data_IF_457558973485
#
_entry.id   IF_457558973485
#
_cell.length_a   1.000
_cell.length_b   1.000
_cell.length_c   1.000
_cell.angle_alpha   90.00
_cell.angle_beta   90.00
_cell.angle_gamma   90.00
#
_symmetry.space_group_name_H-M   'P 1'
#
loop_
_entity.id
_entity.type
_entity.pdbx_description
1 polymer ?
#
# COMPACT_ATOMS: atom_id res chain seq x y z
N UNK A 1 -33.67 -4.88 12.00
CA UNK A 1 -32.54 -5.63 11.33
C UNK A 1 -31.61 -5.23 10.22
N UNK A 2 -31.46 -3.52 10.04
CA UNK A 2 -30.87 -3.45 8.80
C UNK A 2 -29.25 -3.24 9.08
N UNK A 3 -28.86 -2.27 9.96
CA UNK A 3 -28.21 -1.65 10.52
C UNK A 3 -26.65 -2.79 10.34
N UNK A 4 -26.62 -4.17 10.35
CA UNK A 4 -25.24 -4.54 10.31
C UNK A 4 -25.00 -4.96 8.80
N UNK A 5 -26.20 -5.44 7.67
CA UNK A 5 -25.81 -5.16 6.57
C UNK A 5 -25.29 -3.89 5.73
N UNK A 6 -25.77 -2.39 6.26
CA UNK A 6 -25.86 -1.37 5.76
C UNK A 6 -23.98 -0.95 6.41
N UNK A 7 -23.49 -1.41 7.68
CA UNK A 7 -22.50 -1.07 8.09
C UNK A 7 -21.58 -2.07 7.29
N UNK A 8 -21.84 -3.02 6.80
CA UNK A 8 -20.41 -4.12 5.62
C UNK A 8 -20.18 -3.07 4.56
N UNK A 9 -21.42 -2.98 4.27
CA UNK A 9 -21.68 -1.95 2.66
C UNK A 9 -20.87 -0.78 2.78
N UNK A 10 -21.42 -0.23 3.36
CA UNK A 10 -20.16 0.77 3.86
C UNK A 10 -18.83 0.92 4.42
N UNK A 11 -18.58 -0.80 5.03
CA UNK A 11 -17.02 0.02 5.28
C UNK A 11 -16.19 -0.93 3.62
N UNK A 12 -16.67 -1.92 3.11
CA UNK A 12 -16.85 -1.80 1.59
C UNK A 12 -16.52 -0.97 0.96
N UNK A 13 -17.05 -0.34 0.66
CA UNK A 13 -17.54 1.47 0.03
C UNK A 13 -16.08 1.93 0.50
N UNK A 14 -15.53 2.20 1.58
CA UNK A 14 -14.63 2.85 2.01
C UNK A 14 -13.61 2.26 1.69
N UNK A 15 -13.41 1.06 1.83
CA UNK A 15 -12.51 -0.09 1.55
C UNK A 15 -11.92 0.14 0.10
N UNK A 16 -12.77 0.12 -0.96
CA UNK A 16 -12.85 0.71 -2.25
C UNK A 16 -12.47 1.63 -2.84
N UNK A 17 -12.73 2.80 -1.91
CA UNK A 17 -12.19 4.12 -1.66
C UNK A 17 -10.88 3.95 -1.40
N UNK A 18 -10.40 3.63 -0.36
CA UNK A 18 -9.25 3.65 0.53
C UNK A 18 -8.12 3.10 -0.90
N UNK A 19 -8.51 1.44 -1.27
CA UNK A 19 -7.59 1.32 -1.98
C UNK A 19 -7.62 2.07 -3.60
N UNK A 20 -8.06 2.64 -3.90
CA UNK A 20 -8.01 3.97 -4.93
C UNK A 20 -7.05 4.85 -4.61
N UNK A 21 -7.33 5.45 -3.91
CA UNK A 21 -6.52 6.02 -2.92
C UNK A 21 -4.90 5.64 -3.05
N UNK A 22 -4.84 4.79 -2.21
CA UNK A 22 -3.42 3.98 -2.05
C UNK A 22 -2.67 3.77 -3.46
N UNK A 23 -3.40 3.34 -4.56
CA UNK A 23 -2.82 3.48 -6.18
C UNK A 23 -2.83 5.02 -6.31
N UNK A 24 -3.45 5.75 -5.79
CA UNK A 24 -2.96 7.14 -6.64
C UNK A 24 -1.73 7.65 -5.45
N UNK A 25 -1.73 7.69 -4.54
CA UNK A 25 -0.56 7.86 -3.38
C UNK A 25 0.68 6.89 -3.98
N UNK A 26 0.72 6.01 -4.20
CA UNK A 26 2.01 5.23 -4.80
C UNK A 26 2.37 5.83 -6.11
N UNK A 27 1.52 5.99 -7.08
CA UNK A 27 1.69 6.60 -8.04
C UNK A 27 2.82 7.80 -7.85
N UNK A 28 2.41 8.42 -7.11
CA UNK A 28 3.04 9.98 -6.32
C UNK A 28 4.38 9.69 -5.43
N UNK A 29 4.58 8.77 -5.09
CA UNK A 29 5.23 8.16 -4.40
C UNK A 29 5.21 8.99 -3.19
N UNK A 30 4.23 9.50 -2.40
CA UNK A 30 3.42 9.51 -1.07
C UNK A 30 3.34 7.77 0.22
N UNK A 31 4.77 7.76 0.00
CA UNK A 31 4.63 6.47 0.88
C UNK A 31 4.39 6.64 2.50
N UNK A 32 4.21 7.32 2.94
CA UNK A 32 3.66 7.81 4.20
C UNK A 32 2.70 7.68 4.32
N UNK A 33 1.69 8.47 3.71
CA UNK A 33 0.53 8.15 3.66
C UNK A 33 -0.17 6.47 3.39
N UNK A 34 0.51 5.94 2.21
CA UNK A 34 0.80 4.24 2.02
C UNK A 34 0.29 3.97 3.46
N UNK A 35 1.51 3.94 4.06
CA UNK A 35 1.87 3.06 5.69
C UNK A 35 0.86 3.65 6.36
N UNK A 36 0.58 4.87 6.70
CA UNK A 36 -0.36 5.00 7.68
C UNK A 36 -1.55 4.85 7.26
N UNK A 37 -1.89 4.07 6.23
CA UNK A 37 -3.07 3.99 5.69
C UNK A 37 -3.37 2.18 5.85
N UNK A 38 -2.77 1.52 6.00
CA UNK A 38 -2.66 -0.18 6.16
C UNK A 38 -3.72 0.15 7.82
N UNK A 39 -3.10 0.69 8.57
CA UNK A 39 -4.18 0.49 10.03
C UNK A 39 -5.72 0.31 9.63
N UNK A 40 -6.00 1.58 8.81
CA UNK A 40 -7.31 1.73 8.39
C UNK A 40 -7.88 0.66 7.25
N UNK A 41 -7.26 0.22 6.66
CA UNK A 41 -7.54 -0.39 5.55
C UNK A 41 -8.13 -1.97 6.57
N UNK A 42 -7.32 -2.51 7.23
CA UNK A 42 -7.49 -3.48 8.37
C UNK A 42 -8.45 -3.37 9.05
N UNK A 43 -8.90 -2.20 9.55
CA UNK A 43 -10.11 -1.77 10.67
C UNK A 43 -11.15 -2.04 9.68
N UNK A 44 -11.10 -1.59 8.09
CA UNK A 44 -12.74 -1.53 7.45
C UNK A 44 -12.85 -2.59 6.98
N UNK A 45 -11.33 -3.68 6.76
CA UNK A 45 -11.44 -5.00 6.08
C UNK A 45 -12.10 -6.12 7.28
N UNK A 46 -11.63 -5.88 8.76
CA UNK A 46 -11.89 -6.59 9.98
C UNK A 46 -13.70 -6.49 10.41
N UNK A 47 -13.96 -5.02 9.63
CA UNK A 47 -15.84 -4.52 9.92
C UNK A 47 -16.33 -6.12 8.70
N UNK A 48 -15.81 -6.34 7.56
CA UNK A 48 -16.54 -6.61 6.37
C UNK A 48 -16.73 -8.40 6.79
N UNK A 49 -18.29 -8.52 7.29
CA UNK A 49 -18.51 -10.12 7.68
C UNK A 49 -20.06 -10.18 6.86
N UNK A 50 -19.41 -11.73 6.45
CA UNK A 50 -20.68 -12.39 5.04
C UNK A 50 -21.81 -12.71 5.53
N UNK A 51 -21.75 -13.04 6.94
CA UNK A 51 -23.03 -13.68 7.62
C UNK A 51 -24.44 -12.96 7.55
N UNK A 52 -24.02 -11.20 7.65
CA UNK A 52 -25.43 -10.50 7.99
C UNK A 52 -25.94 -10.94 6.24
N UNK A 53 -25.49 -11.27 5.45
CA UNK A 53 -26.25 -11.24 4.23
C UNK A 53 -27.18 -12.59 4.12
N UNK A 54 -27.01 -13.45 5.04
CA UNK A 54 -28.13 -14.52 4.21
C UNK A 54 -29.80 -14.13 4.44
N UNK A 55 -30.12 -14.52 3.30
CA UNK A 55 -31.36 -14.74 2.77
C UNK A 55 -31.46 -13.24 2.18
N UNK A 56 -30.27 -12.53 1.37
CA UNK A 56 -29.97 -11.36 0.79
C UNK A 56 -29.28 -11.89 -0.26
N UNK A 57 -29.32 -12.54 -1.66
CA UNK A 57 -28.69 -13.20 -2.18
C UNK A 57 -27.88 -12.08 -2.79
N UNK A 58 -29.10 -10.94 -3.58
CA UNK A 58 -28.30 -9.91 -4.43
C UNK A 58 -27.59 -8.93 -3.58
N UNK A 59 -27.51 -8.44 -1.80
CA UNK A 59 -26.97 -7.79 -1.54
C UNK A 59 -25.30 -8.59 -1.16
N UNK A 60 -25.31 -9.68 -1.38
CA UNK A 60 -24.02 -10.70 -1.15
C UNK A 60 -23.45 -10.27 -2.38
N UNK A 61 -24.03 -10.86 -3.68
CA UNK A 61 -23.34 -10.72 -4.95
C UNK A 61 -22.43 -9.27 -5.15
N UNK A 62 -23.65 -8.09 -4.82
CA UNK A 62 -22.94 -7.21 -5.39
C UNK A 62 -21.90 -7.00 -3.92
N UNK A 63 -21.56 -7.08 -2.90
CA UNK A 63 -20.31 -7.15 -2.04
C UNK A 63 -19.13 -8.16 -2.26
N UNK A 64 -19.67 -8.98 -3.02
CA UNK A 64 -18.17 -9.94 -3.83
C UNK A 64 -18.57 -9.23 -4.91
N UNK A 65 -18.53 -8.53 -5.93
CA UNK A 65 -18.18 -7.52 -6.83
C UNK A 65 -17.18 -6.70 -6.67
N UNK A 66 -17.52 -6.28 -4.98
CA UNK A 66 -16.95 -5.10 -4.73
C UNK A 66 -15.67 -5.44 -4.46
N UNK A 67 -15.46 -6.83 -3.46
CA UNK A 67 -14.51 -7.59 -2.54
C UNK A 67 -13.21 -8.01 -3.74
N UNK A 68 -13.93 -7.93 -5.16
CA UNK A 68 -13.28 -8.32 -6.50
C UNK A 68 -12.53 -7.26 -6.95
N UNK A 69 -13.48 -6.29 -6.85
CA UNK A 69 -12.74 -4.57 -7.22
C UNK A 69 -12.08 -4.38 -6.34
N UNK A 70 -11.76 -4.31 -5.15
CA UNK A 70 -10.53 -4.13 -4.22
C UNK A 70 -9.94 -4.87 -4.68
N UNK A 71 -9.75 -6.45 -4.23
CA UNK A 71 -8.62 -7.22 -5.00
C UNK A 71 -8.01 -7.17 -6.37
N UNK A 72 -8.28 -6.78 -7.11
CA UNK A 72 -7.66 -6.23 -8.64
C UNK A 72 -6.97 -4.50 -8.37
N UNK A 73 -7.92 -3.85 -7.18
CA UNK A 73 -6.80 -2.65 -7.14
C UNK A 73 -5.88 -2.82 -6.46
N UNK A 74 -5.82 -3.77 -4.98
CA UNK A 74 -4.50 -4.40 -4.73
C UNK A 74 -3.44 -5.13 -5.60
N UNK A 75 -3.85 -5.51 -6.41
CA UNK A 75 -3.03 -6.28 -7.72
C UNK A 75 -2.73 -5.35 -8.09
N UNK A 76 -2.87 -4.13 -8.59
CA UNK A 76 -2.25 -3.42 -9.36
C UNK A 76 -1.18 -2.15 -8.84
N UNK A 77 -1.70 -1.81 -7.10
CA UNK A 77 -0.70 -1.60 -6.52
C UNK A 77 0.39 -2.43 -6.03
N UNK A 78 0.61 -3.95 -6.21
CA UNK A 78 1.63 -4.66 -6.02
C UNK A 78 2.74 -3.97 -6.98
N UNK A 79 3.30 -4.18 -8.61
CA UNK A 79 4.28 -4.02 -9.12
C UNK A 79 4.64 -2.10 -8.94
N UNK A 80 3.56 -1.51 -8.00
CA UNK A 80 4.23 0.14 -7.89
C UNK A 80 5.06 0.26 -6.24
N UNK A 81 4.42 -0.67 -5.67
CA UNK A 81 5.58 -1.09 -4.12
C UNK A 81 7.04 -1.43 -4.73
N UNK A 82 6.94 -2.81 -6.16
CA UNK A 82 7.58 -3.35 -6.28
C UNK A 82 8.99 -2.46 -6.80
N UNK A 83 8.74 -1.61 -7.61
CA UNK A 83 9.17 -0.41 -8.54
C UNK A 83 9.76 0.64 -7.73
N UNK A 84 9.17 0.68 -6.84
CA UNK A 84 9.74 2.31 -5.59
C UNK A 84 10.78 1.20 -4.96
N UNK A 85 10.39 0.03 -4.64
CA UNK A 85 11.20 -0.57 -3.60
C UNK A 85 13.07 -0.85 -4.72
N UNK A 86 12.91 -1.55 -5.98
CA UNK A 86 14.28 -1.67 -6.56
C UNK A 86 14.77 0.13 -7.00
N UNK A 87 13.95 0.83 -7.39
CA UNK A 87 15.00 2.38 -7.31
C UNK A 87 15.28 2.58 -6.06
N UNK A 88 14.39 2.40 -4.88
CA UNK A 88 15.61 3.03 -3.78
C UNK A 88 16.57 2.64 -3.46
N UNK A 89 16.70 1.00 -3.78
CA UNK A 89 18.10 -0.35 -3.39
C UNK A 89 19.07 0.50 -4.50
N UNK A 90 18.28 1.03 -6.20
CA UNK A 90 19.61 1.50 -6.79
C UNK A 90 19.93 3.19 -6.33
N UNK A 91 19.06 3.89 -5.68
CA UNK A 91 19.56 5.09 -4.86
C UNK A 91 20.47 4.57 -3.95
N UNK A 92 20.34 4.36 -2.77
CA UNK A 92 21.47 3.36 -1.67
C UNK A 92 22.42 3.01 -2.49
N UNK A 93 22.50 2.23 -3.36
CA UNK A 93 24.01 1.69 -3.67
C UNK A 93 24.59 3.01 -4.39
N UNK A 94 24.18 4.10 -5.12
CA UNK A 94 24.59 5.23 -5.30
C UNK A 94 25.00 5.81 -4.01
N UNK A 95 24.64 6.15 -3.28
CA UNK A 95 24.86 6.95 -1.81
C UNK A 95 26.12 6.09 -1.24
N UNK A 96 26.04 5.00 -1.20
CA UNK A 96 27.18 3.81 -0.68
C UNK A 96 28.46 4.20 -1.48
N UNK A 97 28.46 3.89 -2.78
CA UNK A 97 29.35 4.53 -3.48
C UNK A 97 29.92 5.48 -3.48
N UNK A 98 29.46 6.98 -3.17
CA UNK A 98 29.45 8.22 -3.08
C UNK A 98 30.56 8.18 -2.01
N UNK A 99 29.72 7.49 -0.49
CA UNK A 99 30.46 7.53 0.46
C UNK A 99 31.78 6.96 0.77
N UNK A 100 32.01 5.88 0.15
CA UNK A 100 32.92 5.42 -0.39
C UNK A 100 34.63 5.89 -0.94
N UNK A 101 33.84 6.87 -2.16
CA UNK A 101 34.63 7.43 -2.89
C UNK A 101 35.05 8.58 -1.69
N UNK A 102 34.36 9.13 -1.48
CA UNK A 102 34.37 10.38 -0.40
C UNK A 102 35.40 10.15 0.87
N UNK A 103 35.72 9.01 1.58
CA UNK A 103 36.37 8.10 2.51
C UNK A 103 38.00 7.99 2.08
N UNK A 104 37.72 7.19 0.22
CA UNK A 104 38.88 7.49 -0.16
C UNK A 104 39.68 8.35 -0.39
N UNK A 105 38.85 9.55 -0.86
CA UNK A 105 39.86 10.96 -1.38
C UNK A 105 40.22 11.29 0.36
N UNK A 106 39.26 11.45 1.39
CA UNK A 106 39.79 11.83 2.30
C UNK A 106 41.01 11.26 2.72
N UNK A 107 41.32 9.77 3.01
CA UNK A 107 42.37 9.58 2.99
C UNK A 107 43.63 9.69 1.89
N UNK A 108 43.61 9.85 1.15
CA UNK A 108 44.42 10.33 0.21
C UNK A 108 44.95 11.58 0.29
N UNK A 109 43.93 12.39 0.76
CA UNK A 109 44.05 13.93 0.99
C UNK A 109 44.59 14.12 2.14
N UNK A 110 44.92 13.12 2.85
CA UNK A 110 44.99 13.63 4.60
C UNK A 110 46.80 12.80 4.77
N UNK A 111 46.92 12.32 3.59
CA UNK A 111 48.31 12.09 3.54
C UNK A 111 49.01 10.90 4.05
N UNK A 112 48.05 10.03 4.68
CA UNK A 112 48.67 8.57 4.85
C UNK A 112 49.42 7.51 3.75
N UNK A 113 50.09 7.51 3.31
CA UNK A 113 51.28 6.87 2.89
C UNK A 113 51.08 5.41 3.85
N UNK A 114 50.94 4.43 3.51
CA UNK A 114 51.46 3.19 3.89
C UNK A 114 51.83 2.46 2.71
#
# INVERSE_FOLDING_TARGET
>A
MGQGVEDVLAAAAELERLARQRITWARRGEWDALVESEARRGELAARIRVDVFEGRDDLGRSLADRLTRIRDLDEELVPLLEQARDELAVELQKVQKKAAGARAYDRTSRGEKG
#
